data_IF_764964858480
#
_entry.id   IF_764964858480
#
_cell.length_a   1.000
_cell.length_b   1.000
_cell.length_c   1.000
_cell.angle_alpha   90.00
_cell.angle_beta   90.00
_cell.angle_gamma   90.00
#
_symmetry.space_group_name_H-M   'P 1'
#
loop_
_entity.id
_entity.type
_entity.pdbx_description
1 polymer ?
#
# COMPACT_ATOMS: atom_id res chain seq x y z
N UNK A 1 -10.69 -7.02 -13.12
CA UNK A 1 -11.20 -8.36 -13.16
C UNK A 1 -11.51 -9.26 -11.58
N UNK A 2 -12.82 -9.56 -11.43
CA UNK A 2 -13.28 -10.55 -10.29
C UNK A 2 -12.93 -11.76 -10.01
N UNK A 3 -13.00 -12.05 -9.01
CA UNK A 3 -12.65 -13.81 -8.32
C UNK A 3 -13.68 -14.13 -7.68
N UNK A 4 -14.71 -15.33 -7.40
CA UNK A 4 -15.16 -15.89 -6.48
C UNK A 4 -14.22 -16.80 -5.45
N UNK A 5 -13.21 -16.88 -5.94
CA UNK A 5 -12.18 -18.10 -4.90
C UNK A 5 -10.97 -17.45 -4.47
N UNK A 6 -10.36 -16.10 -5.42
CA UNK A 6 -9.48 -15.27 -5.15
C UNK A 6 -8.11 -16.13 -5.46
N UNK A 7 -8.06 -17.39 -6.44
CA UNK A 7 -7.56 -18.27 -7.74
C UNK A 7 -7.50 -17.60 -9.02
N UNK A 8 -9.11 -17.73 -9.24
CA UNK A 8 -9.31 -17.65 -10.52
C UNK A 8 -9.74 -16.64 -11.38
N UNK A 9 -9.35 -15.97 -12.11
CA UNK A 9 -9.75 -14.13 -11.90
C UNK A 9 -10.70 -14.49 -13.25
N UNK A 10 -11.79 -13.35 -13.68
CA UNK A 10 -12.48 -12.98 -15.24
C UNK A 10 -12.02 -11.76 -15.53
N UNK A 11 -11.87 -11.23 -16.33
CA UNK A 11 -11.49 -10.13 -16.62
C UNK A 11 -13.67 -9.46 -16.89
N UNK A 12 -13.82 -8.46 -16.19
CA UNK A 12 -14.39 -7.42 -16.10
C UNK A 12 -15.37 -6.38 -16.79
N UNK A 13 -13.78 -5.17 -16.22
CA UNK A 13 -14.22 -4.09 -16.88
C UNK A 13 -13.16 -3.26 -16.26
N UNK A 14 -12.73 -1.79 -17.21
CA UNK A 14 -12.23 -0.77 -16.22
C UNK A 14 -13.57 -0.17 -15.47
N UNK A 15 -12.78 0.10 -13.98
CA UNK A 15 -13.71 0.89 -12.96
C UNK A 15 -13.68 2.17 -12.72
N UNK A 16 -12.22 2.66 -13.27
CA UNK A 16 -11.58 4.15 -12.89
C UNK A 16 -10.84 4.36 -14.13
N UNK A 17 -11.56 5.64 -14.71
CA UNK A 17 -10.36 6.14 -15.99
C UNK A 17 -10.23 7.85 -15.01
N UNK A 18 -8.89 8.21 -15.54
CA UNK A 18 -8.45 9.69 -15.24
C UNK A 18 -7.92 9.68 -16.40
N UNK A 19 -7.88 11.42 -16.01
CA UNK A 19 -7.26 12.37 -17.26
C UNK A 19 -5.30 11.95 -17.05
N UNK A 20 -5.19 11.79 -15.37
CA UNK A 20 -3.76 11.59 -15.04
C UNK A 20 -3.57 10.01 -14.58
N UNK A 21 -2.40 10.00 -14.95
CA UNK A 21 -1.99 8.41 -14.47
C UNK A 21 -2.13 8.44 -12.64
N UNK A 22 -2.21 7.10 -12.69
CA UNK A 22 -3.53 7.14 -11.46
C UNK A 22 -2.52 5.64 -10.90
N UNK A 23 -2.30 5.44 -9.69
CA UNK A 23 -1.48 4.24 -9.10
C UNK A 23 -1.87 3.51 -7.56
N UNK A 24 -1.58 3.23 -7.29
CA UNK A 24 -1.57 2.43 -5.87
C UNK A 24 -2.88 2.26 -5.09
N UNK A 25 -4.16 2.03 -5.90
CA UNK A 25 -5.01 1.50 -5.30
C UNK A 25 -5.35 0.85 -4.14
N UNK A 26 -6.18 1.36 -2.62
CA UNK A 26 -6.26 0.39 -1.79
C UNK A 26 -7.55 0.76 -1.38
N UNK A 27 -8.48 -0.48 -0.78
CA UNK A 27 -10.06 -0.34 -0.44
C UNK A 27 -10.11 -0.55 1.18
N UNK A 28 -10.70 0.28 2.09
CA UNK A 28 -11.24 0.34 2.79
C UNK A 28 -12.65 0.30 3.04
N UNK A 29 -12.85 -0.59 4.10
CA UNK A 29 -14.60 -0.27 4.70
C UNK A 29 -14.55 0.85 6.04
N UNK A 30 -15.58 1.70 6.07
CA UNK A 30 -15.71 2.77 6.66
C UNK A 30 -17.40 2.53 7.15
N UNK A 31 -17.88 2.10 8.16
CA UNK A 31 -19.15 2.07 8.26
C UNK A 31 -19.64 0.56 7.40
N UNK A 32 -20.51 1.06 6.80
CA UNK A 32 -21.09 0.43 5.50
C UNK A 32 -20.16 0.75 3.71
N UNK A 33 -19.97 1.79 4.01
CA UNK A 33 -19.74 1.89 2.60
C UNK A 33 -18.07 1.47 2.47
N UNK A 34 -17.70 1.23 1.12
CA UNK A 34 -15.97 1.17 0.58
C UNK A 34 -15.79 2.11 -0.30
N UNK A 35 -14.66 2.40 0.44
CA UNK A 35 -13.93 3.86 -0.24
C UNK A 35 -12.34 3.27 -0.48
N UNK A 36 -11.69 3.90 -1.28
CA UNK A 36 -10.42 3.52 -1.80
C UNK A 36 -9.54 4.91 -2.29
N UNK A 37 -8.27 4.74 -1.86
CA UNK A 37 -7.46 5.83 -2.08
C UNK A 37 -6.65 5.56 -3.04
N UNK A 38 -6.36 6.82 -3.94
CA UNK A 38 -5.52 6.70 -5.39
C UNK A 38 -4.66 7.90 -5.17
N UNK A 39 -3.62 7.70 -5.29
CA UNK A 39 -2.55 8.47 -5.81
C UNK A 39 -2.64 9.11 -7.07
N UNK A 40 -2.24 10.19 -7.13
CA UNK A 40 -1.99 11.18 -8.26
C UNK A 40 -0.96 11.88 -8.52
N UNK A 41 0.20 11.25 -8.80
CA UNK A 41 1.30 12.37 -8.25
C UNK A 41 1.87 12.98 -9.41
N UNK A 42 1.08 13.10 -10.49
CA UNK A 42 0.91 14.51 -11.54
C UNK A 42 -0.02 15.32 -11.12
N UNK A 43 -1.08 14.90 -10.58
CA UNK A 43 -2.29 15.84 -10.06
C UNK A 43 -2.18 16.00 -8.61
N UNK A 44 -1.00 15.77 -8.18
CA UNK A 44 -0.09 16.42 -6.80
C UNK A 44 -1.46 16.42 -5.61
N UNK A 45 -2.00 15.30 -5.82
CA UNK A 45 -2.69 14.68 -4.46
C UNK A 45 -3.30 13.28 -4.29
N UNK A 46 -3.65 12.70 -2.94
CA UNK A 46 -4.30 11.47 -2.70
C UNK A 46 -5.62 11.66 -2.54
N UNK A 47 -6.35 11.37 -3.60
CA UNK A 47 -7.59 11.43 -3.46
C UNK A 47 -7.80 9.74 -2.96
N UNK A 48 -9.10 10.51 -2.15
CA UNK A 48 -10.86 9.55 -2.02
C UNK A 48 -11.35 9.49 -2.89
N UNK A 49 -12.20 7.71 -3.14
CA UNK A 49 -12.99 7.53 -3.96
C UNK A 49 -14.21 6.70 -3.24
N UNK A 50 -15.29 6.92 -3.24
CA UNK A 50 -16.44 5.92 -3.17
C UNK A 50 -16.74 5.13 -4.01
N UNK A 51 -17.34 3.87 -3.52
CA UNK A 51 -17.92 3.27 -4.50
C UNK A 51 -19.42 3.36 -4.84
N UNK A 52 -20.03 3.39 -5.27
CA UNK A 52 -20.85 3.82 -6.03
C UNK A 52 -22.18 2.45 -5.89
N UNK A 53 -21.15 1.46 -6.57
CA UNK A 53 -21.48 0.22 -7.01
C UNK A 53 -20.04 -0.82 -6.94
N UNK A 54 -19.91 -1.72 -5.79
CA UNK A 54 -18.66 -2.28 -5.72
C UNK A 54 -18.32 -3.86 -6.55
N UNK A 55 -17.50 -4.22 -7.32
CA UNK A 55 -16.05 -3.21 -7.37
C UNK A 55 -16.23 -2.35 -8.57
N UNK A 56 -17.22 -2.25 -9.03
CA UNK A 56 -17.62 -1.74 -10.56
C UNK A 56 -17.47 -0.17 -10.93
N UNK A 57 -18.34 0.55 -9.87
CA UNK A 57 -18.92 2.28 -9.91
C UNK A 57 -17.48 2.43 -8.99
N UNK A 58 -16.95 4.05 -9.42
CA UNK A 58 -16.18 5.04 -8.15
C UNK A 58 -16.78 6.08 -8.43
N UNK A 59 -16.92 7.09 -7.05
CA UNK A 59 -16.80 8.54 -7.80
C UNK A 59 -15.60 9.27 -6.56
N UNK A 60 -15.01 10.39 -7.46
CA UNK A 60 -13.92 10.98 -6.10
C UNK A 60 -14.83 11.77 -5.08
N UNK A 61 -14.62 11.88 -3.90
CA UNK A 61 -15.39 12.92 -3.06
C UNK A 61 -14.43 13.34 -1.97
N UNK A 62 -13.26 13.55 -1.87
CA UNK A 62 -12.11 14.01 -1.16
C UNK A 62 -10.93 13.90 -1.79
N UNK A 63 -10.11 14.62 -1.45
CA UNK A 63 -8.61 15.14 -1.45
C UNK A 63 -8.08 14.88 -0.60
N UNK A 64 -7.69 13.95 0.42
CA UNK A 64 -6.75 13.71 1.83
C UNK A 64 -5.79 14.69 1.57
N UNK A 65 -4.80 14.17 1.01
CA UNK A 65 -3.28 15.60 1.03
C UNK A 65 -3.40 15.74 -0.23
N UNK A 66 -3.02 16.89 -0.35
CA UNK A 66 -2.18 17.97 -1.74
C UNK A 66 -0.61 17.76 -1.29
N UNK A 67 -0.27 17.68 -2.22
CA UNK A 67 1.56 17.21 -2.80
C UNK A 67 1.78 16.71 -3.63
N UNK A 68 3.22 15.91 -3.23
CA UNK A 68 3.43 15.03 -5.12
C UNK A 68 3.74 13.58 -3.57
N UNK A 69 2.98 13.17 -3.07
CA UNK A 69 2.74 11.84 -2.43
C UNK A 69 2.80 11.07 -3.58
N UNK A 70 3.41 9.57 -2.93
CA UNK A 70 2.87 8.01 -3.51
C UNK A 70 2.77 7.47 -2.52
N UNK A 71 2.40 6.08 -2.49
CA UNK A 71 2.00 5.20 -2.45
C UNK A 71 1.22 4.91 -0.63
N UNK A 72 0.03 5.51 -0.95
CA UNK A 72 -1.08 6.34 0.49
C UNK A 72 -1.17 4.69 0.95
N UNK A 73 -1.15 4.63 2.28
CA UNK A 73 -1.73 3.59 3.09
C UNK A 73 -2.49 3.95 4.72
N UNK A 74 -3.27 3.89 4.48
CA UNK A 74 -4.39 4.21 6.25
C UNK A 74 -4.32 3.18 7.08
N UNK A 75 -3.84 3.19 8.17
CA UNK A 75 -3.88 2.44 9.18
C UNK A 75 -4.87 2.97 10.70
N UNK A 76 -5.61 2.62 11.10
CA UNK A 76 -6.66 2.84 12.29
C UNK A 76 -5.97 2.77 13.47
N UNK A 77 -5.39 2.89 14.26
CA UNK A 77 -5.08 2.67 15.69
C UNK A 77 -6.01 3.50 16.61
N UNK A 78 -6.42 2.54 17.71
CA UNK A 78 -7.52 3.39 18.36
C UNK A 78 -8.68 4.49 17.97
N UNK A 79 -8.55 5.84 18.27
CA UNK A 79 -9.37 6.59 17.45
C UNK A 79 -8.58 7.26 16.70
N UNK A 80 -7.58 7.51 16.58
CA UNK A 80 -6.09 8.13 15.23
C UNK A 80 -6.26 7.43 13.84
N UNK A 81 -6.78 7.86 12.90
CA UNK A 81 -6.07 7.11 11.53
C UNK A 81 -4.86 8.08 11.22
N UNK A 82 -3.63 6.82 10.88
CA UNK A 82 -2.38 7.38 10.33
C UNK A 82 -2.46 7.15 8.78
N UNK A 83 -2.47 8.02 8.15
CA UNK A 83 -2.22 8.05 6.75
C UNK A 83 -0.63 8.07 6.67
N UNK A 84 -0.26 6.85 6.24
CA UNK A 84 1.16 6.77 5.45
C UNK A 84 1.99 7.12 3.76
N UNK A 85 2.55 7.59 3.96
CA UNK A 85 2.96 8.24 2.29
C UNK A 85 4.33 8.51 1.82
N UNK A 86 4.49 8.25 0.87
CA UNK A 86 6.15 8.45 -0.11
C UNK A 86 6.11 9.46 -0.37
N UNK A 87 7.73 9.71 -0.70
CA UNK A 87 8.09 10.83 -1.73
C UNK A 87 8.49 10.12 -3.25
N UNK A 88 7.88 10.35 -4.43
CA UNK A 88 7.75 9.84 -5.53
C UNK A 88 9.19 10.34 -6.00
N UNK A 89 9.39 9.69 -7.08
CA UNK A 89 11.03 10.03 -7.99
C UNK A 89 12.14 9.51 -7.40
N UNK A 90 12.29 10.21 -5.91
CA UNK A 90 13.54 9.86 -5.49
C UNK A 90 13.54 8.81 -4.25
N UNK A 91 12.55 8.39 -4.03
CA UNK A 91 11.93 7.40 -3.21
C UNK A 91 12.85 6.81 -1.69
N UNK A 92 12.94 8.01 -1.49
CA UNK A 92 14.24 8.45 -0.10
C UNK A 92 13.23 8.43 1.42
N UNK A 93 12.00 8.87 1.33
CA UNK A 93 11.61 9.57 2.63
C UNK A 93 10.22 9.02 2.57
N UNK A 94 10.16 8.64 4.06
CA UNK A 94 8.34 7.97 4.29
C UNK A 94 7.80 9.27 5.35
N UNK A 95 6.71 9.58 5.07
CA UNK A 95 5.80 10.52 5.86
C UNK A 95 4.57 9.81 6.46
N UNK A 96 4.37 10.67 7.78
CA UNK A 96 2.66 10.09 8.57
C UNK A 96 2.46 11.39 8.52
N UNK A 97 0.98 10.91 8.59
CA UNK A 97 -0.25 12.34 8.70
C UNK A 97 -0.91 11.72 9.43
N UNK A 98 -1.73 12.39 10.90
CA UNK A 98 -2.85 11.65 11.40
C UNK A 98 -3.95 12.59 11.64
N UNK A 99 -5.11 12.12 11.99
CA UNK A 99 -6.27 12.51 11.65
C UNK A 99 -7.36 11.47 12.98
N UNK A 100 -8.10 12.33 13.41
CA UNK A 100 -9.34 11.52 14.32
C UNK A 100 -10.71 11.45 13.43
N UNK A 101 -10.50 11.74 11.86
CA UNK A 101 -11.36 11.11 10.96
C UNK A 101 -10.53 10.60 9.89
N UNK A 102 -11.11 9.49 9.25
CA UNK A 102 -10.87 9.01 7.85
C UNK A 102 -10.81 9.66 6.73
N UNK A 103 -11.54 10.57 6.81
CA UNK A 103 -11.86 11.40 5.89
C UNK A 103 -10.64 13.00 5.90
N UNK A 104 -10.03 13.06 6.79
CA UNK A 104 -9.15 14.22 7.58
C UNK A 104 -9.97 15.07 8.01
N UNK A 105 -9.26 16.40 8.83
CA UNK A 105 -7.95 16.77 8.04
C UNK A 105 -6.96 15.82 8.52
N UNK A 106 -5.67 15.93 7.22
CA UNK A 106 -4.58 14.97 7.83
C UNK A 106 -3.51 15.88 8.36
N UNK A 107 -3.15 15.97 9.88
CA UNK A 107 -1.99 16.93 10.17
C UNK A 107 -0.95 16.11 10.31
N UNK A 108 0.39 16.84 9.99
CA UNK A 108 1.63 16.11 9.91
C UNK A 108 2.35 15.92 10.76
N UNK A 109 3.15 14.49 11.15
CA UNK A 109 3.63 14.09 12.38
C UNK A 109 4.89 14.59 12.38
N UNK A 110 5.29 14.93 13.89
CA UNK A 110 6.29 15.85 14.51
C UNK A 110 7.86 15.31 13.89
N UNK A 111 7.59 14.18 13.78
CA UNK A 111 8.88 13.03 13.59
C UNK A 111 9.26 12.80 12.07
N UNK A 112 8.33 13.48 10.79
CA UNK A 112 8.66 13.53 9.66
C UNK A 112 9.80 14.20 8.79
N UNK A 113 10.67 14.10 8.34
CA UNK A 113 10.69 12.44 7.63
C UNK A 113 10.34 10.90 8.44
N UNK A 114 9.52 9.99 8.67
CA UNK A 114 9.91 9.23 9.97
C UNK A 114 10.89 8.14 8.95
N UNK A 115 11.12 7.98 7.98
CA UNK A 115 12.14 7.66 7.11
C UNK A 115 12.96 8.42 6.39
N UNK A 116 14.15 8.67 6.19
CA UNK A 116 14.82 10.02 5.71
C UNK A 116 15.97 9.27 4.98
N UNK A 117 16.40 9.63 3.34
CA UNK A 117 17.25 9.07 2.80
C UNK A 117 17.74 7.81 2.67
N UNK A 118 16.53 6.48 2.89
CA UNK A 118 16.99 5.88 2.80
C UNK A 118 15.77 4.79 2.00
N UNK A 119 16.30 4.56 0.00
CA UNK A 119 15.57 3.72 -0.39
C UNK A 119 14.93 2.67 0.02
N UNK A 120 15.65 1.88 0.82
CA UNK A 120 15.54 0.64 0.95
C UNK A 120 14.38 0.41 1.75
N UNK A 121 13.53 0.81 2.37
CA UNK A 121 12.52 1.33 3.55
C UNK A 121 11.35 2.21 3.40
N UNK A 122 11.72 3.58 2.79
CA UNK A 122 10.47 4.60 2.56
C UNK A 122 9.36 4.10 2.14
N UNK A 123 9.25 3.55 0.53
CA UNK A 123 7.90 3.54 0.05
C UNK A 123 7.29 2.36 0.61
N UNK A 124 6.05 2.72 0.51
CA UNK A 124 5.53 1.41 0.95
C UNK A 124 5.07 0.49 -0.41
N UNK A 125 4.76 -1.03 0.19
CA UNK A 125 4.02 -2.00 -0.73
C UNK A 125 3.11 -2.23 -0.74
N UNK A 126 2.24 -1.77 0.04
CA UNK A 126 1.10 -2.32 0.18
C UNK A 126 -0.20 -1.51 1.97
N UNK A 127 -0.82 -2.27 2.06
CA UNK A 127 -1.43 -1.90 3.23
C UNK A 127 -0.70 -2.39 4.96
N UNK A 128 -0.75 -1.68 5.34
CA UNK A 128 -0.32 -1.89 6.66
C UNK A 128 -1.48 -2.57 7.33
N UNK A 129 -0.72 -3.96 8.26
CA UNK A 129 -1.55 -4.88 8.59
C UNK A 129 -1.25 -5.33 10.08
N UNK A 130 -1.74 -5.81 11.03
CA UNK A 130 -1.82 -6.47 12.26
C UNK A 130 -1.77 -7.86 11.80
N UNK A 131 -0.62 -8.61 12.49
CA UNK A 131 -0.58 -9.82 12.28
C UNK A 131 -0.27 -10.67 13.98
N UNK A 132 -0.68 -11.85 14.43
CA UNK A 132 -0.23 -12.21 15.91
C UNK A 132 0.06 -10.77 16.62
N UNK A 133 -0.78 -10.10 17.07
CA UNK A 133 -1.02 -8.73 18.05
C UNK A 133 0.37 -7.72 17.68
N UNK A 134 1.60 -7.84 16.21
CA UNK A 134 2.32 -7.36 15.65
C UNK A 134 1.78 -6.42 14.56
N UNK A 135 2.11 -5.14 14.40
CA UNK A 135 1.78 -4.29 13.16
C UNK A 135 2.92 -4.37 11.88
N UNK A 136 2.74 -4.41 11.13
CA UNK A 136 3.71 -4.93 9.67
C UNK A 136 3.23 -3.30 8.73
N UNK A 137 4.33 -3.02 8.49
CA UNK A 137 4.38 -2.25 7.05
C UNK A 137 5.33 -2.49 6.04
N UNK A 138 4.66 -3.15 5.04
CA UNK A 138 5.53 -4.06 4.04
C UNK A 138 5.91 -2.86 3.27
N UNK A 139 7.25 -2.72 2.80
CA UNK A 139 8.00 -1.55 2.19
C UNK A 139 8.72 -2.45 0.86
N UNK A 140 8.71 -1.52 -0.33
CA UNK A 140 9.72 -1.51 -1.77
C UNK A 140 11.05 -0.96 -1.32
N UNK A 141 12.23 -2.30 -1.57
CA UNK A 141 13.48 -1.92 -1.47
C UNK A 141 13.52 -1.32 -2.95
N UNK A 142 14.08 0.05 -3.01
CA UNK A 142 14.38 0.39 -4.43
C UNK A 142 15.62 1.02 -4.46
N UNK A 143 16.77 0.11 -4.03
CA UNK A 143 17.97 0.69 -3.41
C UNK A 143 18.76 0.45 -4.93
N UNK A 144 19.04 -0.49 -5.57
CA UNK A 144 19.39 -0.72 -6.74
C UNK A 144 18.44 -0.68 -8.11
N UNK A 145 17.65 -1.25 -7.90
CA UNK A 145 16.38 -0.24 -9.18
C UNK A 145 14.95 -0.26 -8.22
N UNK A 146 13.72 -0.04 -9.07
CA UNK A 146 12.63 0.41 -8.62
C UNK A 146 12.14 -0.85 -8.61
N UNK A 147 11.32 -0.59 -7.04
CA UNK A 147 10.45 -1.81 -7.08
C UNK A 147 11.57 -3.45 -7.02
N UNK A 148 12.40 -3.43 -6.51
CA UNK A 148 13.29 -4.94 -6.28
C UNK A 148 13.03 -5.82 -6.00
N UNK A 149 12.40 -5.83 -3.93
CA UNK A 149 12.21 -6.88 -3.65
C UNK A 149 11.25 -6.03 -2.39
N UNK A 150 10.40 -6.78 -1.99
CA UNK A 150 9.47 -6.51 -0.82
C UNK A 150 10.17 -6.60 0.73
N UNK A 151 10.53 -5.18 1.59
CA UNK A 151 10.79 -5.74 2.85
C UNK A 151 9.61 -5.84 4.12
N UNK A 152 9.18 -6.05 5.27
CA UNK A 152 8.65 -6.34 5.82
C UNK A 152 9.30 -5.51 6.79
N UNK A 153 8.39 -4.27 7.90
CA UNK A 153 8.98 -3.88 8.60
C UNK A 153 8.22 -3.61 10.25
N UNK A 154 8.54 -4.31 11.02
CA UNK A 154 7.37 -4.47 12.31
C UNK A 154 7.86 -3.07 12.99
N UNK A 155 6.14 -2.34 13.19
CA UNK A 155 6.10 -0.97 13.79
C UNK A 155 5.95 -1.37 15.31
N UNK A 156 6.88 -0.90 15.97
CA UNK A 156 7.37 -0.93 17.14
C UNK A 156 6.57 0.21 18.30
N UNK A 157 6.23 1.04 17.59
CA UNK A 157 5.52 2.05 18.40
C UNK A 157 4.68 3.47 17.27
N UNK A 158 3.63 3.54 17.22
CA UNK A 158 2.75 4.53 16.18
C UNK A 158 1.39 5.50 17.78
N UNK A 159 1.67 6.34 17.38
CA UNK A 159 1.21 7.36 17.99
C UNK A 159 1.30 8.68 17.78
N UNK A 160 0.63 9.95 17.61
CA UNK A 160 0.65 10.90 17.06
C UNK A 160 1.70 12.16 16.82
N UNK A 161 2.80 11.49 18.07
CA UNK A 161 4.20 12.28 18.34
C UNK A 161 5.13 11.31 18.46
N UNK A 162 4.90 9.82 17.86
CA UNK A 162 5.85 8.97 18.48
C UNK A 162 5.67 7.96 16.90
N UNK A 163 7.20 7.68 16.61
CA UNK A 163 7.05 6.60 15.42
C UNK A 163 8.62 5.74 15.89
N UNK A 164 8.39 4.72 16.01
CA UNK A 164 9.56 3.56 15.26
C UNK A 164 9.32 2.22 15.10
N UNK A 165 10.30 1.72 13.91
CA UNK A 165 10.37 0.22 13.25
C UNK A 165 10.95 0.04 13.15
N UNK A 166 11.30 -1.41 13.33
CA UNK A 166 12.47 -2.10 12.69
C UNK A 166 12.13 -3.64 11.73
N UNK A 167 13.29 -3.76 10.42
CA UNK A 167 13.26 -4.66 9.94
C UNK A 167 13.03 -5.70 10.69
N UNK A 168 12.14 -7.02 10.06
CA UNK A 168 11.91 -8.48 10.40
C UNK A 168 13.23 -8.98 9.96
N UNK A 169 13.53 -10.44 11.06
CA UNK A 169 14.39 -11.01 10.47
C UNK A 169 14.95 -11.53 9.07
N UNK A 170 13.66 -12.27 8.59
CA UNK A 170 13.16 -13.26 7.32
C UNK A 170 13.12 -12.12 6.31
N UNK A 171 13.27 -10.78 6.38
CA UNK A 171 13.15 -9.50 5.16
C UNK A 171 14.77 -9.66 4.55
N UNK A 172 14.89 -9.33 3.17
CA UNK A 172 13.87 -9.26 2.14
C UNK A 172 12.79 -10.38 2.27
N UNK A 173 11.60 -10.28 1.58
CA UNK A 173 10.34 -12.18 1.43
C UNK A 173 11.33 -12.40 0.05
N UNK A 174 12.09 -13.44 0.12
CA UNK A 174 12.62 -14.27 -0.73
C UNK A 174 12.01 -14.48 -1.53
N UNK A 175 13.14 -14.54 -3.41
CA UNK A 175 11.92 -15.15 -4.59
C UNK A 175 13.21 -15.85 -4.36
N UNK A 176 12.08 -17.10 -5.29
CA UNK A 176 12.29 -18.25 -6.18
C UNK A 176 13.58 -17.50 -7.54
N UNK A 177 14.52 -18.76 -7.03
CA UNK A 177 15.41 -18.37 -8.36
C UNK A 177 15.10 -18.45 -9.73
N UNK A 178 14.32 -19.20 -9.94
CA UNK A 178 13.26 -19.72 -11.16
C UNK A 178 11.77 -19.02 -11.22
N UNK A 179 11.47 -18.67 -9.80
CA UNK A 179 10.03 -18.16 -9.87
C UNK A 179 9.53 -16.92 -11.31
N UNK A 180 8.17 -16.59 -10.96
CA UNK A 180 7.58 -15.30 -11.68
C UNK A 180 8.06 -13.84 -11.11
N UNK A 181 8.36 -14.26 -9.69
CA UNK A 181 8.82 -13.01 -9.40
C UNK A 181 10.76 -12.57 -8.99
N UNK A 182 11.46 -13.53 -9.93
CA UNK A 182 12.74 -13.65 -9.68
C UNK A 182 13.51 -12.11 -9.74
N UNK A 183 13.10 -11.63 -10.16
CA UNK A 183 13.68 -9.85 -10.63
C UNK A 183 12.95 -9.08 -10.07
N UNK A 184 11.82 -9.02 -9.30
CA UNK A 184 10.90 -7.74 -8.76
C UNK A 184 9.80 -7.99 -8.35
N UNK A 185 9.57 -7.34 -7.15
CA UNK A 185 8.43 -8.06 -6.46
C UNK A 185 7.93 -6.57 -5.37
N UNK A 186 7.45 -5.72 -5.89
CA UNK A 186 6.94 -4.41 -5.24
C UNK A 186 5.69 -3.84 -4.99
N UNK A 187 4.71 -4.85 -4.80
CA UNK A 187 3.37 -4.81 -4.12
C UNK A 187 3.15 -6.11 -2.87
N UNK A 188 2.59 -6.21 -2.10
CA UNK A 188 1.99 -6.95 -1.05
C UNK A 188 0.82 -6.75 0.15
N UNK A 189 -0.40 -7.08 -0.54
CA UNK A 189 -1.44 -6.68 0.42
C UNK A 189 -1.69 -8.42 0.90
N UNK A 190 -1.91 -8.10 2.17
CA UNK A 190 -3.04 -9.37 2.92
C UNK A 190 -4.17 -9.15 2.75
N UNK A 191 -5.41 -10.04 2.88
CA UNK A 191 -6.28 -10.06 2.87
C UNK A 191 -6.70 -11.57 3.19
N UNK A 192 -8.24 -11.76 3.96
CA UNK A 192 -9.06 -12.64 4.23
C UNK A 192 -10.00 -12.99 3.54
N UNK A 193 -9.96 -14.09 2.66
CA UNK A 193 -11.73 -14.95 2.05
C UNK A 193 -11.51 -16.22 2.25
N UNK A 194 -12.73 -15.83 3.56
CA UNK A 194 -13.12 -16.86 4.20
C UNK A 194 -12.37 -17.28 5.51
N UNK A 195 -11.81 -18.09 6.03
CA UNK A 195 -10.72 -18.71 6.51
C UNK A 195 -9.23 -18.75 6.51
N UNK A 196 -9.22 -18.59 5.06
CA UNK A 196 -7.68 -18.40 4.28
C UNK A 196 -7.45 -16.74 4.48
N UNK A 197 -5.79 -17.00 4.41
CA UNK A 197 -5.14 -15.98 4.41
C UNK A 197 -4.81 -16.01 3.48
N UNK A 198 -4.86 -15.00 2.55
CA UNK A 198 -4.37 -14.54 1.18
C UNK A 198 -3.42 -13.59 0.74
N UNK A 199 -2.11 -13.62 0.14
CA UNK A 199 -1.38 -12.89 -0.04
C UNK A 199 -1.72 -12.07 -1.50
N UNK A 200 -1.76 -10.88 -1.98
CA UNK A 200 -1.81 -10.05 -3.47
C UNK A 200 -0.61 -9.36 -3.66
N UNK A 201 0.47 -9.91 -4.56
CA UNK A 201 1.95 -10.00 -4.62
C UNK A 201 2.03 -9.69 -6.42
N UNK A 202 2.51 -8.66 -6.83
CA UNK A 202 3.46 -9.03 -7.90
C UNK A 202 4.65 -9.41 -8.13
N UNK A 203 5.08 -9.43 -9.32
CA UNK A 203 6.46 -10.01 -9.72
C UNK A 203 6.69 -9.77 -10.97
N UNK A 204 7.94 -9.61 -11.43
CA UNK A 204 8.76 -10.01 -12.89
C UNK A 204 9.38 -10.98 -12.98
N UNK A 205 9.37 -11.70 -13.73
CA UNK A 205 10.56 -13.56 -14.15
C UNK A 205 11.36 -12.08 -15.33
N UNK A 206 12.63 -13.05 -15.95
CA UNK A 206 13.56 -12.48 -17.30
C UNK A 206 12.54 -11.52 -17.48
N UNK A 207 13.13 -10.46 -18.12
CA UNK A 207 12.31 -9.59 -18.87
C UNK A 207 11.17 -8.42 -18.87
N UNK A 208 11.40 -8.09 -17.41
CA UNK A 208 10.73 -7.20 -17.46
C UNK A 208 9.37 -6.29 -17.16
N UNK A 209 8.62 -7.72 -18.13
CA UNK A 209 7.40 -7.76 -17.62
C UNK A 209 6.59 -8.41 -16.24
N UNK A 210 5.77 -7.44 -15.32
CA UNK A 210 5.39 -7.83 -14.45
C UNK A 210 4.23 -8.81 -14.93
N UNK A 211 4.16 -9.55 -13.53
CA UNK A 211 2.91 -10.65 -13.35
C UNK A 211 2.67 -10.52 -12.09
N UNK A 212 0.69 -10.38 -11.61
CA UNK A 212 0.07 -10.17 -10.48
C UNK A 212 0.00 -11.42 -10.45
N UNK A 213 0.28 -12.11 -9.22
CA UNK A 213 -0.28 -13.47 -8.46
C UNK A 213 -0.79 -13.46 -7.18
N UNK A 214 -1.81 -14.07 -7.13
CA UNK A 214 -2.30 -14.21 -5.74
C UNK A 214 -2.22 -15.40 -5.22
N UNK A 215 -1.12 -15.46 -4.19
CA UNK A 215 -0.82 -16.86 -3.16
C UNK A 215 -0.95 -17.06 -2.21
N UNK A 216 -1.74 -18.13 -2.28
CA UNK A 216 -2.29 -19.12 -0.85
C UNK A 216 -1.24 -19.54 -0.02
N UNK A 217 -1.13 -19.39 1.02
CA UNK A 217 -0.22 -19.55 2.07
C UNK A 217 -1.35 -20.97 2.44
N UNK A 218 0.04 -22.19 2.60
CA UNK A 218 -0.34 -23.03 3.13
C UNK A 218 -0.01 -23.11 4.40
#
# INVERSE_FOLDING_TARGET
>A
AVSDDGVSYKHHSIVLEDEVSISFPIVYEVGEDKYMTIEGVKANNIRLFKALDFPYSWTCVDTLLTGPWSDPSIYKSGDTYFLFVSTPYVYEDAHIFSSNSFFGPYVEHPMNPVVSKNKRIARNAGNIFEMNNKLYRPVQDCSNMYGEKVRMMEILELSETTYREREIENSPLSFKQDGWNRTKMHTFNIFQINDKMMVATDGAPHNGKLQLRIVKRR
#
